data_IF_306843530697
#
_entry.id   IF_306843530697
#
_cell.length_a   1.000
_cell.length_b   1.000
_cell.length_c   1.000
_cell.angle_alpha   90.00
_cell.angle_beta   90.00
_cell.angle_gamma   90.00
#
_symmetry.space_group_name_H-M   'P 1'
#
loop_
_entity.id
_entity.type
_entity.pdbx_description
1 polymer ?
#
# COMPACT_ATOMS: atom_id res chain seq x y z
N UNK A 1 22.66 -15.39 -26.63
CA UNK A 1 21.61 -14.04 -26.10
C UNK A 1 22.36 -13.91 -24.87
N UNK A 2 22.49 -13.10 -24.15
CA UNK A 2 22.99 -12.26 -22.89
C UNK A 2 22.01 -12.05 -21.99
N UNK A 3 21.47 -12.98 -21.50
CA UNK A 3 20.57 -12.21 -20.12
C UNK A 3 21.38 -10.99 -19.38
N UNK A 4 20.67 -9.35 -19.41
CA UNK A 4 21.20 -8.65 -18.65
C UNK A 4 19.75 -9.18 -17.73
N UNK A 5 20.52 -9.70 -16.29
CA UNK A 5 19.74 -9.50 -14.57
C UNK A 5 20.10 -8.18 -14.65
N UNK A 6 19.43 -7.37 -14.27
CA UNK A 6 19.58 -6.20 -13.76
C UNK A 6 19.54 -6.16 -12.39
N UNK A 7 20.38 -6.55 -11.95
CA UNK A 7 20.56 -6.80 -10.58
C UNK A 7 20.45 -4.97 -9.98
N UNK A 8 19.96 -3.98 -9.62
CA UNK A 8 19.37 -2.88 -8.63
C UNK A 8 20.70 -2.98 -7.89
N UNK A 9 21.52 -1.90 -7.56
CA UNK A 9 22.65 -1.54 -6.37
C UNK A 9 22.43 -1.83 -5.04
N UNK A 10 23.02 -2.33 -4.28
CA UNK A 10 22.45 -2.78 -2.92
C UNK A 10 22.46 -1.15 -2.52
N UNK A 11 21.33 -0.62 -1.94
CA UNK A 11 21.36 0.71 -1.31
C UNK A 11 20.66 1.72 -2.12
N UNK A 12 19.75 1.37 -3.55
CA UNK A 12 18.78 1.66 -3.81
C UNK A 12 17.25 1.38 -3.45
N UNK A 13 16.62 1.54 -2.46
CA UNK A 13 15.26 0.85 -2.04
C UNK A 13 14.62 1.25 -3.22
N UNK A 14 14.58 -0.04 -4.08
CA UNK A 14 13.17 -0.31 -5.32
C UNK A 14 12.46 0.90 -5.27
N UNK A 15 12.08 1.39 -6.33
CA UNK A 15 10.98 2.79 -6.07
C UNK A 15 9.51 2.33 -5.68
N UNK A 16 9.18 1.00 -6.00
CA UNK A 16 7.82 0.32 -5.26
C UNK A 16 7.96 -0.17 -3.48
N UNK A 17 9.34 0.09 -3.10
CA UNK A 17 9.43 -0.53 -1.77
C UNK A 17 9.29 0.44 -0.93
N UNK A 18 8.28 0.67 -0.13
CA UNK A 18 8.00 1.52 0.96
C UNK A 18 8.56 0.95 2.44
N UNK A 19 9.12 1.80 3.71
CA UNK A 19 9.79 1.70 4.48
C UNK A 19 8.94 3.24 5.77
N UNK A 20 8.28 2.47 6.15
CA UNK A 20 7.37 3.57 6.90
C UNK A 20 7.75 3.16 8.78
N UNK A 21 8.07 4.01 9.41
CA UNK A 21 8.11 3.43 10.73
C UNK A 21 6.53 3.33 12.03
N UNK A 22 6.10 2.77 12.54
CA UNK A 22 4.53 2.62 12.65
C UNK A 22 4.68 2.78 14.06
N UNK A 23 4.00 3.49 14.77
CA UNK A 23 3.61 3.54 16.64
C UNK A 23 3.47 2.42 17.04
N UNK A 24 3.17 1.86 18.42
CA UNK A 24 2.83 0.81 18.85
C UNK A 24 0.96 1.04 18.83
N UNK A 25 0.52 2.06 18.62
CA UNK A 25 -0.85 2.18 18.55
C UNK A 25 -1.37 2.01 17.60
N UNK A 26 -0.81 2.67 15.93
CA UNK A 26 -1.36 2.58 14.84
C UNK A 26 -1.05 0.30 14.60
N UNK A 27 -0.40 -0.18 15.53
CA UNK A 27 -0.20 -1.44 15.48
C UNK A 27 -1.29 -2.20 15.48
N UNK A 28 -1.52 -1.75 16.64
CA UNK A 28 -2.99 -2.56 17.00
C UNK A 28 -4.49 -2.07 16.41
N UNK A 29 -4.75 -0.64 15.79
CA UNK A 29 -5.45 -0.43 15.25
C UNK A 29 -5.69 -0.73 14.01
N UNK A 30 -4.17 -1.75 13.34
CA UNK A 30 -4.63 -2.29 12.14
C UNK A 30 -4.91 -0.95 10.80
N UNK A 31 -4.68 0.17 10.84
CA UNK A 31 -4.95 1.20 10.67
C UNK A 31 -3.60 2.05 10.23
N UNK A 32 -2.89 2.74 9.45
CA UNK A 32 -2.06 3.01 9.13
C UNK A 32 -2.21 4.81 7.72
N UNK A 33 -2.32 5.30 8.81
CA UNK A 33 -2.67 6.81 7.93
C UNK A 33 -1.44 7.29 7.49
N UNK A 34 -2.03 7.87 6.18
CA UNK A 34 -1.26 7.88 4.80
C UNK A 34 -1.93 9.44 4.36
N UNK A 35 -1.33 10.70 4.61
CA UNK A 35 -1.40 11.78 3.83
C UNK A 35 -1.59 11.55 2.60
N UNK A 36 -1.91 12.74 1.44
CA UNK A 36 -2.26 12.29 0.49
C UNK A 36 -1.12 12.71 -0.31
N UNK A 37 0.31 13.86 -0.25
CA UNK A 37 1.27 13.91 -0.81
C UNK A 37 2.22 12.72 -0.44
N UNK A 38 2.02 11.82 0.71
CA UNK A 38 2.50 10.41 0.39
C UNK A 38 1.76 9.03 -0.64
N UNK A 39 0.95 9.00 -0.61
CA UNK A 39 -0.08 8.17 -1.45
C UNK A 39 0.16 8.61 -2.57
N UNK A 40 -0.22 9.94 -3.03
CA UNK A 40 0.16 10.58 -4.64
C UNK A 40 1.56 10.00 -4.73
N UNK A 41 2.70 10.17 -4.14
CA UNK A 41 4.50 10.16 -4.46
C UNK A 41 4.92 8.61 -5.16
N UNK A 42 3.83 7.90 -3.73
CA UNK A 42 4.49 6.50 -3.37
C UNK A 42 3.91 5.32 -3.94
N UNK A 43 2.40 5.23 -3.98
CA UNK A 43 1.38 4.53 -3.80
C UNK A 43 0.89 4.48 -5.98
N UNK A 44 0.17 5.85 -5.07
CA UNK A 44 -0.44 5.94 -7.06
C UNK A 44 0.07 6.27 -8.61
N UNK A 45 1.55 6.74 -8.13
CA UNK A 45 2.64 6.82 -9.02
C UNK A 45 2.70 5.29 -9.41
N UNK A 46 2.72 4.34 -8.92
CA UNK A 46 2.48 2.93 -9.66
C UNK A 46 0.77 2.46 -10.18
N UNK A 47 0.02 2.60 -10.03
CA UNK A 47 -1.14 2.56 -10.09
C UNK A 47 -1.62 2.50 -11.43
N UNK A 48 -2.44 2.10 -12.56
CA UNK A 48 -3.35 2.66 -13.27
C UNK A 48 -4.56 3.87 -13.21
N UNK A 49 -4.75 4.76 -13.59
CA UNK A 49 -5.74 5.73 -13.42
C UNK A 49 -6.99 5.39 -12.98
N UNK A 50 -7.59 4.30 -13.09
CA UNK A 50 -8.48 4.16 -12.93
C UNK A 50 -8.90 3.48 -11.58
N UNK A 51 -7.66 2.94 -10.91
CA UNK A 51 -7.77 2.34 -9.70
C UNK A 51 -6.94 3.80 -8.87
N UNK A 52 -7.00 4.60 -9.20
CA UNK A 52 -6.26 6.18 -8.59
C UNK A 52 -7.83 6.82 -8.24
N UNK A 53 -8.26 6.68 -9.17
CA UNK A 53 -9.66 7.53 -9.51
C UNK A 53 -10.63 6.93 -8.68
N UNK A 54 -10.94 5.33 -8.52
CA UNK A 54 -11.70 4.52 -7.84
C UNK A 54 -11.71 4.98 -6.14
N UNK A 55 -10.60 5.04 -5.44
CA UNK A 55 -9.89 5.34 -4.34
C UNK A 55 -10.51 6.57 -4.12
N UNK A 56 -9.72 8.11 -4.97
CA UNK A 56 -10.28 9.27 -4.85
C UNK A 56 -11.77 9.49 -4.79
N UNK A 57 -12.83 8.85 -5.14
CA UNK A 57 -14.12 8.93 -5.15
C UNK A 57 -14.24 8.64 -3.34
N UNK A 58 -13.61 8.09 -2.53
CA UNK A 58 -13.81 7.98 -1.49
C UNK A 58 -14.88 6.82 -0.99
N UNK A 59 -15.94 7.26 -0.15
CA UNK A 59 -17.46 6.58 0.60
C UNK A 59 -17.20 5.13 0.30
N UNK A 60 -15.82 4.73 0.42
CA UNK A 60 -16.07 2.96 0.99
C UNK A 60 -15.39 2.64 -0.42
N UNK A 61 -14.83 3.08 -1.38
CA UNK A 61 -14.10 2.36 -2.52
C UNK A 61 -12.69 2.10 -1.91
N UNK A 62 -11.99 1.00 -2.38
CA UNK A 62 -10.87 0.71 -1.84
C UNK A 62 -10.19 -0.22 -2.74
N UNK A 63 -8.69 0.02 -3.12
CA UNK A 63 -7.99 -0.59 -3.72
C UNK A 63 -7.23 -1.44 -3.05
N UNK A 64 -7.56 -2.89 -3.55
CA UNK A 64 -6.68 -4.54 -2.91
C UNK A 64 -4.94 -3.97 -2.84
N UNK A 65 -4.25 -4.43 -1.95
CA UNK A 65 -3.01 -4.28 -1.88
C UNK A 65 -2.22 -5.59 -1.34
N UNK A 66 -1.07 -6.36 -1.96
CA UNK A 66 -0.16 -6.71 -0.97
C UNK A 66 0.50 -5.87 -0.15
N UNK A 67 0.89 -6.57 0.89
CA UNK A 67 1.89 -6.24 1.97
C UNK A 67 2.70 -7.26 2.37
N UNK A 68 4.17 -7.29 2.13
CA UNK A 68 5.21 -7.80 2.24
C UNK A 68 5.73 -7.23 3.83
N UNK A 69 5.70 -8.00 4.86
CA UNK A 69 6.69 -8.09 6.06
C UNK A 69 8.09 -8.17 5.65
N UNK A 70 9.06 -6.73 5.65
CA UNK A 70 10.41 -7.16 5.62
C UNK A 70 11.22 -7.32 6.63
N UNK A 71 10.58 -7.47 7.88
CA UNK A 71 11.26 -6.96 8.91
C UNK A 71 12.12 -8.72 9.47
N UNK A 72 11.82 -10.19 9.08
CA UNK A 72 12.01 -11.24 9.00
C UNK A 72 12.35 -11.93 8.37
N UNK A 73 13.77 -12.55 7.90
CA UNK A 73 14.26 -13.43 6.79
C UNK A 73 13.37 -13.95 5.58
N UNK A 74 11.84 -14.59 6.27
CA UNK A 74 11.03 -14.80 5.82
C UNK A 74 9.93 -14.19 5.51
N UNK A 75 10.28 -13.92 4.38
CA UNK A 75 8.84 -12.62 3.56
C UNK A 75 7.32 -13.47 3.92
N UNK A 76 6.73 -13.03 4.84
CA UNK A 76 5.66 -13.30 4.88
C UNK A 76 4.64 -12.56 4.21
N UNK A 77 4.07 -13.18 3.49
CA UNK A 77 2.86 -12.23 2.68
C UNK A 77 1.91 -11.68 4.01
N UNK A 78 1.47 -11.09 4.01
CA UNK A 78 0.12 -10.98 4.43
C UNK A 78 -1.38 -11.42 3.51
N UNK A 79 -1.19 -12.52 4.33
CA UNK A 79 -1.85 -13.96 3.63
C UNK A 79 -3.91 -13.42 4.08
N UNK A 80 -4.49 -12.47 5.10
CA UNK A 80 -5.68 -11.60 4.80
C UNK A 80 -5.84 -10.84 4.23
N UNK A 81 -4.74 -10.17 4.04
CA UNK A 81 -4.98 -9.07 2.28
C UNK A 81 -4.92 -7.37 3.07
N UNK A 82 -4.73 -6.61 2.20
CA UNK A 82 -4.60 -5.17 2.38
C UNK A 82 -5.19 -4.33 1.65
N UNK A 83 -5.25 -2.89 2.09
CA UNK A 83 -6.17 -1.97 0.88
C UNK A 83 -5.95 -0.83 1.30
N UNK A 84 -6.24 -0.32 0.48
CA UNK A 84 -5.61 1.66 0.50
C UNK A 84 -7.11 1.92 0.08
N UNK A 85 -8.05 3.11 1.71
CA UNK A 85 -8.91 3.99 1.18
C UNK A 85 -8.74 5.30 1.57
N UNK A 86 -9.28 6.20 1.01
CA UNK A 86 -9.81 7.27 1.10
C UNK A 86 -10.59 7.75 2.83
N UNK A 87 -10.22 8.16 3.66
CA UNK A 87 -10.78 9.00 4.88
C UNK A 87 -12.07 9.41 4.49
N UNK A 88 -13.29 9.58 5.29
CA UNK A 88 -14.65 10.08 4.69
C UNK A 88 -14.26 11.54 5.62
N UNK A 89 -13.21 11.84 6.51
CA UNK A 89 -13.21 12.71 6.89
C UNK A 89 -11.76 13.33 6.53
N UNK A 90 -11.58 14.40 5.61
CA UNK A 90 -10.56 14.78 5.29
C UNK A 90 -9.31 14.07 3.80
N UNK A 91 -8.21 14.65 3.96
CA UNK A 91 -7.61 14.25 2.28
C UNK A 91 -6.44 12.58 2.77
N UNK A 92 -6.62 12.48 3.85
CA UNK A 92 -5.65 11.51 4.38
C UNK A 92 -6.71 10.11 4.01
N UNK A 93 -5.20 9.03 3.47
CA UNK A 93 -5.81 7.87 3.21
C UNK A 93 -5.21 6.99 4.90
N UNK A 94 -6.33 5.70 4.29
CA UNK A 94 -6.07 4.40 5.14
C UNK A 94 -5.07 3.26 4.42
N UNK A 95 -4.04 3.02 4.75
CA UNK A 95 -3.63 1.59 4.86
C UNK A 95 -4.53 0.59 5.48
N UNK A 96 -5.15 -0.27 5.14
CA UNK A 96 -5.72 -0.90 6.07
C UNK A 96 -5.28 -2.69 6.28
N UNK A 97 -4.56 -3.19 7.03
CA UNK A 97 -4.43 -4.53 7.16
C UNK A 97 -6.18 -5.65 7.37
N UNK A 98 -6.41 -6.17 6.55
CA UNK A 98 -7.79 -6.62 6.43
C UNK A 98 -8.81 -7.50 5.22
N UNK A 99 -9.04 -7.81 5.14
CA UNK A 99 -10.07 -8.63 3.92
C UNK A 99 -10.54 -7.70 2.92
N UNK A 100 -9.76 -7.71 1.73
CA UNK A 100 -10.06 -7.06 0.70
C UNK A 100 -11.30 -7.64 -0.15
N UNK A 101 -12.47 -7.31 0.16
CA UNK A 101 -13.65 -7.73 -0.91
C UNK A 101 -13.99 -6.55 -1.45
N UNK A 102 -14.07 -6.75 -3.04
CA UNK A 102 -14.16 -6.21 -3.79
C UNK A 102 -16.49 -6.68 -3.77
N UNK A 103 -17.34 -5.68 -3.31
CA UNK A 103 -18.22 -5.54 -3.31
C UNK A 103 -18.42 -6.09 -4.55
N UNK A 104 -18.95 -7.21 -4.87
CA UNK A 104 -19.61 -7.85 -6.09
C UNK A 104 -20.70 -7.70 -5.80
N UNK A 105 -21.83 -6.34 -6.49
CA UNK A 105 -23.29 -6.46 -6.54
C UNK A 105 -23.78 -7.20 -7.15
#
# INVERSE_FOLDING_TARGET
MKTNTGSYPVGVQAPWKLKKVVSPDKKFAKILLLPFTFVFQHIFRYWMEEMVELVMKGGGNRQCVRLINVTEENHQINDTGAYVEKKITGEDYALVCGVCSEKVD
#
